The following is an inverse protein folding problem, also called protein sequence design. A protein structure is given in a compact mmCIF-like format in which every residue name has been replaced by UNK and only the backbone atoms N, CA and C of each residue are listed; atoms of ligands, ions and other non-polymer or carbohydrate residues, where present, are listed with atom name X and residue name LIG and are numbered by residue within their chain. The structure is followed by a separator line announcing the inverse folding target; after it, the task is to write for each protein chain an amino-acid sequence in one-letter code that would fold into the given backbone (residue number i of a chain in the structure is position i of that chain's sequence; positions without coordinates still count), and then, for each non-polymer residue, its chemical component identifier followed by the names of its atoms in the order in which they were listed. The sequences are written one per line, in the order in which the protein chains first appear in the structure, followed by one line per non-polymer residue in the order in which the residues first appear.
data_IF_320434453548
#
_entry.id   IF_320434453548
#
_cell.length_a   1.000
_cell.length_b   1.000
_cell.length_c   1.000
_cell.angle_alpha   90.00
_cell.angle_beta   90.00
_cell.angle_gamma   90.00
#
_symmetry.space_group_name_H-M   'P 1'
#
loop_
_entity.id
_entity.type
_entity.pdbx_description
1 polymer ?
#
# COMPACT_ATOMS: atom_id res chain seq x y z
N UNK A 1 -8.89 14.23 19.66
CA UNK A 1 -8.39 15.53 19.74
C UNK A 1 -7.13 14.95 19.39
N UNK A 2 -6.81 14.82 17.96
CA UNK A 2 -5.53 14.47 17.24
C UNK A 2 -5.23 15.43 16.68
N UNK A 3 -4.38 16.84 17.59
CA UNK A 3 -3.49 17.77 17.37
C UNK A 3 -2.12 17.84 16.88
N UNK A 4 -1.65 17.15 16.89
CA UNK A 4 -0.50 16.38 16.11
C UNK A 4 -0.35 15.06 15.68
N UNK A 5 -0.87 14.17 14.89
CA UNK A 5 -0.47 13.16 14.17
C UNK A 5 0.56 13.35 12.89
N UNK A 6 1.59 13.39 13.20
CA UNK A 6 2.48 12.64 11.95
C UNK A 6 2.36 11.41 11.21
N UNK A 7 2.15 11.52 9.95
CA UNK A 7 2.07 11.02 8.78
C UNK A 7 3.25 10.90 7.93
N UNK A 8 3.21 9.31 7.36
CA UNK A 8 4.28 9.31 6.20
C UNK A 8 3.28 8.41 5.12
N UNK A 9 3.55 9.74 3.64
CA UNK A 9 2.57 9.07 2.77
C UNK A 9 3.58 8.59 1.16
N UNK A 10 3.15 7.21 1.04
CA UNK A 10 3.98 6.76 0.07
C UNK A 10 3.05 6.41 -0.96
N UNK A 11 2.83 7.42 -2.04
CA UNK A 11 2.69 7.45 -3.14
C UNK A 11 2.26 8.70 -3.29
N UNK A 12 2.90 9.73 -4.14
CA UNK A 12 2.23 11.01 -5.59
C UNK A 12 3.26 10.50 -6.18
N UNK A 13 3.12 10.93 -7.31
CA UNK A 13 4.35 12.27 -7.92
C UNK A 13 4.38 13.24 -7.43
N UNK A 14 5.05 13.57 -6.30
CA UNK A 14 5.44 14.73 -6.14
C UNK A 14 6.24 15.84 -6.90
N UNK A 15 5.67 16.32 -7.76
CA UNK A 15 6.28 17.28 -8.77
C UNK A 15 7.41 17.84 -7.72
N UNK A 16 8.77 18.30 -7.96
CA UNK A 16 9.39 18.92 -7.15
C UNK A 16 9.09 20.16 -6.38
N UNK A 17 8.01 21.05 -7.41
CA UNK A 17 7.12 22.00 -7.16
C UNK A 17 6.40 21.98 -5.69
N UNK A 18 5.73 20.76 -5.68
CA UNK A 18 4.44 20.47 -4.47
C UNK A 18 5.27 20.17 -3.12
N UNK A 19 6.84 20.45 -3.20
CA UNK A 19 7.78 20.17 -1.92
C UNK A 19 7.49 21.56 -1.16
N UNK A 20 7.46 22.71 -2.09
CA UNK A 20 7.67 24.23 -1.53
C UNK A 20 5.64 24.67 -0.98
N UNK A 21 5.26 24.23 -1.19
CA UNK A 21 3.59 24.83 -0.83
C UNK A 21 3.42 23.98 0.67
N UNK A 22 4.14 23.01 0.84
CA UNK A 22 3.32 22.11 1.83
C UNK A 22 3.03 22.78 3.21
N UNK A 23 2.10 22.67 4.07
CA UNK A 23 1.95 23.39 5.05
C UNK A 23 2.59 23.01 6.49
N UNK A 24 3.35 23.98 6.75
CA UNK A 24 4.16 23.29 8.45
C UNK A 24 4.27 22.30 8.99
N UNK A 25 3.27 21.54 9.17
CA UNK A 25 2.74 20.45 9.66
C UNK A 25 3.62 19.09 9.07
N UNK A 26 3.49 19.37 7.51
CA UNK A 26 3.72 18.03 6.37
C UNK A 26 5.63 18.33 6.45
N UNK A 27 6.31 16.76 7.33
CA UNK A 27 7.66 16.58 6.94
C UNK A 27 7.61 16.02 5.70
N UNK A 28 8.57 16.19 4.97
CA UNK A 28 8.72 15.37 3.46
C UNK A 28 10.24 14.97 3.78
N UNK A 29 9.96 13.24 3.14
CA UNK A 29 11.84 12.66 3.64
C UNK A 29 12.02 12.21 2.23
N UNK A 30 13.01 12.19 1.73
CA UNK A 30 13.52 11.16 0.60
C UNK A 30 14.31 9.99 1.32
N UNK A 31 13.63 9.25 1.15
CA UNK A 31 14.50 7.88 1.43
C UNK A 31 13.21 6.78 0.79
N UNK A 32 13.46 5.27 0.35
CA UNK A 32 12.78 4.65 0.26
C UNK A 32 12.01 3.54 1.17
N UNK A 33 10.89 3.34 0.58
CA UNK A 33 10.00 2.52 2.31
C UNK A 33 10.84 1.34 2.62
N UNK A 34 11.69 0.79 1.65
CA UNK A 34 12.50 -0.45 2.58
C UNK A 34 13.61 -0.24 3.57
N UNK A 35 13.61 1.65 3.42
CA UNK A 35 14.81 2.16 4.88
C UNK A 35 14.29 3.53 5.23
N UNK A 36 13.57 3.53 6.00
CA UNK A 36 13.16 4.43 6.42
C UNK A 36 14.40 4.76 7.99
N UNK A 37 15.13 4.80 8.46
CA UNK A 37 16.07 4.80 9.14
C UNK A 37 16.32 6.25 9.57
N UNK A 38 15.65 7.55 8.96
CA UNK A 38 15.53 8.60 9.38
C UNK A 38 14.06 8.96 10.15
N UNK A 39 13.71 7.97 10.60
CA UNK A 39 12.78 7.91 11.12
C UNK A 39 12.90 7.32 12.93
N UNK A 40 12.52 7.73 13.55
CA UNK A 40 12.40 6.93 14.57
C UNK A 40 11.87 5.76 15.27
N UNK A 41 12.14 4.92 15.78
CA UNK A 41 10.87 3.70 15.98
C UNK A 41 10.22 4.18 17.14
N UNK A 42 9.08 3.81 16.98
CA UNK A 42 7.70 3.52 17.44
C UNK A 42 7.57 5.70 17.54
N UNK A 43 7.63 5.99 16.77
CA UNK A 43 7.22 7.75 16.75
C UNK A 43 6.42 8.25 15.79
N UNK A 44 5.79 7.57 15.16
CA UNK A 44 4.54 7.93 13.98
C UNK A 44 3.09 7.37 14.45
N UNK A 45 2.20 7.87 14.83
CA UNK A 45 0.97 7.50 15.03
C UNK A 45 0.12 6.49 13.81
N UNK A 46 0.58 7.02 12.95
CA UNK A 46 -0.09 6.36 11.51
C UNK A 46 0.64 6.86 10.23
N UNK A 47 0.45 5.60 9.90
CA UNK A 47 0.92 5.54 8.37
C UNK A 47 -0.29 5.29 7.46
N UNK A 48 -0.06 5.61 6.24
CA UNK A 48 -0.95 5.57 5.48
C UNK A 48 -0.32 5.23 4.01
N UNK A 49 -0.47 4.03 3.75
CA UNK A 49 -0.27 3.54 2.16
C UNK A 49 -0.71 3.46 1.03
N UNK A 50 -0.86 3.68 0.02
CA UNK A 50 -2.08 3.44 -1.10
C UNK A 50 -0.90 3.14 -2.47
N UNK A 51 -1.63 2.36 -3.04
CA UNK A 51 -1.01 1.22 -4.40
C UNK A 51 -0.27 1.03 -4.10
N UNK A 52 0.89 1.01 -3.33
CA UNK A 52 2.89 0.84 -3.26
C UNK A 52 3.19 -0.51 -2.80
N UNK A 53 2.52 -1.03 -1.89
CA UNK A 53 2.70 -2.78 -1.33
C UNK A 53 2.73 -3.56 -3.01
N UNK A 54 1.55 -3.28 -4.01
CA UNK A 54 1.20 -3.86 -5.19
C UNK A 54 2.48 -3.90 -6.16
N UNK A 55 3.13 -2.52 -5.62
CA UNK A 55 5.14 -2.35 -6.98
C UNK A 55 6.11 -2.87 -6.44
N UNK A 56 6.23 -2.68 -5.14
CA UNK A 56 7.61 -3.30 -4.58
C UNK A 56 8.00 -4.74 -4.31
N UNK A 57 9.66 -4.53 -4.72
CA UNK A 57 9.83 -5.78 -4.44
C UNK A 57 9.84 -6.92 -3.08
N UNK A 58 9.86 -6.44 -2.15
CA UNK A 58 10.03 -6.82 -0.94
C UNK A 58 8.89 -5.90 -0.14
N UNK A 59 7.70 -7.06 0.18
CA UNK A 59 6.42 -6.34 0.58
C UNK A 59 6.79 -6.69 2.41
N UNK A 60 7.75 -7.55 2.75
CA UNK A 60 7.50 -7.84 4.31
C UNK A 60 9.10 -6.74 4.32
N UNK A 61 10.04 -6.55 3.85
CA UNK A 61 10.57 -5.51 4.61
C UNK A 61 9.81 -4.27 5.11
N UNK A 62 9.22 -3.89 4.04
CA UNK A 62 8.16 -2.62 4.46
C UNK A 62 7.57 -2.98 5.13
N UNK A 63 6.43 -3.93 5.60
CA UNK A 63 5.95 -3.84 6.59
C UNK A 63 6.23 -3.90 7.85
N UNK A 64 7.56 -4.49 8.18
CA UNK A 64 8.60 -4.35 9.23
C UNK A 64 9.02 -2.92 9.51
N UNK A 65 9.59 -1.98 8.74
CA UNK A 65 9.52 -0.86 8.86
C UNK A 65 8.24 -0.08 9.46
N UNK A 66 7.36 0.05 8.07
CA UNK A 66 5.55 0.21 9.21
C UNK A 66 6.07 0.33 10.47
N UNK A 67 5.79 -1.42 11.17
CA UNK A 67 5.65 -1.92 11.99
C UNK A 67 6.77 -0.95 12.94
N UNK A 68 8.30 -0.65 12.83
CA UNK A 68 9.30 -0.02 13.49
C UNK A 68 8.75 1.27 14.09
N UNK A 69 8.26 1.81 13.20
CA UNK A 69 8.15 3.43 13.01
C UNK A 69 6.84 4.00 14.29
N UNK A 70 6.01 2.63 13.24
CA UNK A 70 4.36 2.78 14.30
C UNK A 70 4.73 3.51 15.98
N UNK A 71 4.02 3.94 16.44
CA UNK A 71 4.05 4.11 18.38
C UNK A 71 3.16 2.97 18.39
N UNK A 72 3.05 2.60 19.93
CA UNK A 72 2.51 1.55 20.65
C UNK A 72 0.63 2.10 20.70
N UNK A 73 -0.05 1.34 19.83
CA UNK A 73 -1.06 1.55 19.14
C UNK A 73 -1.62 2.38 18.01
N UNK A 74 -0.30 2.96 17.47
CA UNK A 74 -0.22 3.45 16.13
C UNK A 74 -1.26 3.00 15.09
N UNK A 75 -1.92 3.22 13.87
CA UNK A 75 -2.25 2.57 13.16
C UNK A 75 -1.64 2.82 11.38
N UNK A 76 -1.84 1.19 10.86
CA UNK A 76 -1.23 1.16 9.10
C UNK A 76 -3.17 1.45 8.74
N UNK A 77 -2.77 2.24 7.98
CA UNK A 77 -3.59 2.38 6.81
C UNK A 77 -3.31 2.27 5.55
N UNK A 78 -4.11 1.27 5.11
CA UNK A 78 -3.89 0.75 3.34
C UNK A 78 -5.11 0.86 2.48
N UNK A 79 -4.38 1.08 1.47
CA UNK A 79 -5.48 0.67 0.27
C UNK A 79 -4.53 -0.08 -0.99
N UNK A 80 -4.91 -0.57 -1.47
CA UNK A 80 -3.89 -1.54 -2.50
C UNK A 80 -4.98 -2.59 -3.68
N UNK A 81 -3.94 -2.94 -4.93
CA UNK A 81 -4.67 -3.48 -5.78
C UNK A 81 -4.24 -4.82 -5.16
N UNK A 82 -5.21 -6.28 -5.60
CA UNK A 82 -4.79 -7.51 -5.17
C UNK A 82 -5.37 -8.45 -6.43
N UNK A 83 -4.58 -9.50 -5.95
CA UNK A 83 -5.47 -10.66 -6.73
C UNK A 83 -6.95 -10.42 -6.56
N UNK A 84 -7.60 -10.69 -7.93
CA UNK A 84 -9.40 -11.10 -8.05
C UNK A 84 -9.26 -12.88 -6.72
N UNK A 85 -10.32 -11.99 -6.13
CA UNK A 85 -10.63 -12.96 -5.25
C UNK A 85 -11.60 -13.29 -4.85
N UNK A 86 -12.82 -13.03 -6.08
CA UNK A 86 -13.89 -13.79 -6.51
C UNK A 86 -13.81 -14.86 -7.39
N UNK A 87 -12.97 -16.12 -7.72
CA UNK A 87 -12.64 -16.96 -8.65
C UNK A 87 -14.28 -17.63 -9.29
N UNK A 88 -15.19 -17.78 -8.57
CA UNK A 88 -16.52 -18.33 -9.49
C UNK A 88 -16.87 -17.27 -10.20
N UNK A 89 -17.34 -16.19 -10.26
CA UNK A 89 -17.71 -15.02 -10.67
C UNK A 89 -16.58 -13.96 -11.67
N UNK A 90 -15.52 -14.28 -11.44
CA UNK A 90 -14.35 -13.79 -11.82
C UNK A 90 -12.84 -14.39 -12.41
N UNK A 91 -13.13 -15.76 -12.63
CA UNK A 91 -11.68 -16.70 -12.69
C UNK A 91 -11.30 -16.20 -13.99
N UNK A 92 -12.16 -15.79 -14.73
CA UNK A 92 -11.08 -15.24 -16.38
C UNK A 92 -10.17 -14.17 -16.25
N UNK A 93 -10.66 -13.09 -14.93
CA UNK A 93 -10.16 -11.87 -14.51
C UNK A 93 -8.61 -12.54 -14.05
N UNK A 94 -8.39 -13.35 -13.38
CA UNK A 94 -7.76 -14.22 -12.66
C UNK A 94 -6.84 -14.93 -13.48
N UNK A 95 -7.24 -15.21 -14.46
CA UNK A 95 -6.43 -15.67 -14.89
C UNK A 95 -5.43 -14.88 -16.03
N UNK A 96 -6.05 -13.74 -16.39
CA UNK A 96 -5.70 -12.51 -17.28
C UNK A 96 -4.88 -11.78 -17.05
N UNK A 97 -4.81 -11.37 -15.10
CA UNK A 97 -4.27 -10.77 -14.30
C UNK A 97 -2.75 -11.92 -14.46
N UNK A 98 -2.92 -13.17 -13.91
CA UNK A 98 -1.42 -14.05 -14.15
C UNK A 98 -0.57 -13.86 -15.64
N UNK A 99 -1.06 -14.02 -16.79
CA UNK A 99 -0.81 -14.03 -17.67
C UNK A 99 -0.01 -12.82 -18.42
N UNK A 100 -0.95 -11.36 -17.99
CA UNK A 100 -0.16 -10.27 -18.27
C UNK A 100 0.76 -9.96 -17.54
N UNK A 101 0.88 -10.56 -16.20
CA UNK A 101 2.20 -10.73 -15.12
C UNK A 101 3.04 -11.04 -15.62
N UNK A 102 3.11 -12.61 -15.92
CA UNK A 102 3.98 -13.22 -16.86
C UNK A 102 4.72 -13.12 -18.01
N UNK A 103 3.49 -12.22 -18.82
CA UNK A 103 4.12 -11.92 -19.89
C UNK A 103 5.11 -10.45 -19.82
N UNK A 104 5.33 -9.49 -18.51
CA UNK A 104 5.72 -8.12 -18.26
C UNK A 104 4.90 -6.92 -18.23
N UNK A 105 3.82 -7.49 -19.06
CA UNK A 105 3.02 -6.46 -19.71
C UNK A 105 2.40 -5.34 -18.66
N UNK A 106 2.37 -5.77 -17.50
CA UNK A 106 1.60 -5.15 -16.20
C UNK A 106 3.15 -4.19 -15.24
N UNK A 107 3.61 -4.93 -14.76
CA UNK A 107 5.28 -4.42 -14.57
C UNK A 107 5.24 -3.03 -15.28
N UNK A 108 5.17 -2.76 -16.83
CA UNK A 108 5.65 -2.15 -17.65
C UNK A 108 4.08 -0.93 -17.48
N UNK A 109 3.39 -1.04 -17.56
CA UNK A 109 2.09 -0.07 -18.21
C UNK A 109 1.47 0.21 -16.58
N UNK A 110 1.71 -0.15 -15.58
CA UNK A 110 1.21 -0.05 -13.76
C UNK A 110 1.98 0.01 -12.86
N UNK A 111 3.01 0.68 -13.46
CA UNK A 111 4.49 1.46 -12.91
C UNK A 111 4.37 0.38 -11.39
N UNK A 112 4.57 -0.94 -11.86
CA UNK A 112 5.30 -2.07 -11.15
C UNK A 112 4.59 -3.18 -10.72
N UNK A 113 3.67 -2.60 -10.77
CA UNK A 113 1.99 -3.45 -9.75
C UNK A 113 2.10 -4.99 -10.40
N UNK A 114 1.81 -5.61 -8.93
CA UNK A 114 1.84 -7.32 -9.21
C UNK A 114 0.58 -7.81 -8.66
N UNK A 115 -0.73 -7.48 -9.19
CA UNK A 115 -2.11 -8.08 -9.18
C UNK A 115 -2.07 -9.02 -8.84
N UNK A 116 -1.12 -10.47 -8.73
CA UNK A 116 -1.46 -11.41 -8.61
C UNK A 116 -1.04 -11.77 -6.82
N UNK A 117 -0.40 -10.59 -6.49
CA UNK A 117 -0.15 -10.67 -4.93
C UNK A 117 -1.42 -10.54 -3.72
N UNK A 118 -1.10 -11.57 -2.48
CA UNK A 118 -1.96 -11.78 -1.81
C UNK A 118 -1.67 -10.60 -0.12
N UNK A 119 -1.61 -9.58 -0.92
CA UNK A 119 -1.06 -8.25 -0.32
C UNK A 119 -1.79 -8.19 1.52
N UNK A 120 -2.99 -8.92 1.46
CA UNK A 120 -3.97 -9.05 3.03
C UNK A 120 -2.86 -10.21 3.74
N UNK A 121 -2.72 -11.86 3.19
CA UNK A 121 -2.07 -12.57 4.20
C UNK A 121 -0.49 -12.05 4.57
N UNK A 122 0.11 -11.01 3.50
CA UNK A 122 1.16 -10.57 4.40
C UNK A 122 0.99 -9.42 5.27
N UNK A 123 0.02 -8.47 5.13
CA UNK A 123 -0.32 -7.64 6.31
C UNK A 123 -0.58 -8.41 7.23
N UNK A 124 -1.81 -9.74 7.65
CA UNK A 124 -2.02 -10.45 8.68
C UNK A 124 -0.72 -10.60 9.55
N UNK A 125 0.33 -11.45 8.51
CA UNK A 125 1.54 -12.12 9.22
C UNK A 125 2.61 -11.06 9.71
N UNK A 126 2.29 -9.45 9.68
CA UNK A 126 3.67 -8.80 9.69
C UNK A 126 3.44 -8.42 11.02
N UNK A 127 2.80 -8.94 11.92
CA UNK A 127 3.61 -8.64 13.43
C UNK A 127 2.26 -8.10 14.08
N UNK A 128 1.70 -7.22 13.65
CA UNK A 128 -0.26 -6.17 13.56
C UNK A 128 -0.55 -7.16 14.81
N UNK A 129 -1.24 -6.08 15.76
CA UNK A 129 -2.05 -6.64 16.85
C UNK A 129 -3.42 -6.94 16.56
N UNK A 130 -3.83 -6.54 15.49
CA UNK A 130 -4.90 -6.63 14.50
C UNK A 130 -5.05 -6.20 13.61
N UNK A 131 -5.94 -6.35 12.16
CA UNK A 131 -5.87 -6.26 11.41
C UNK A 131 -7.36 -6.49 10.63
N UNK A 132 -7.97 -5.48 10.40
CA UNK A 132 -9.87 -5.19 9.71
C UNK A 132 -9.36 -4.56 8.44
N UNK A 133 -9.65 -5.63 7.57
CA UNK A 133 -9.54 -5.14 6.03
C UNK A 133 -11.20 -5.75 5.36
N UNK A 134 -11.36 -5.50 4.11
CA UNK A 134 -12.22 -5.63 3.35
C UNK A 134 -11.59 -5.62 1.95
N UNK A 135 -12.21 -6.37 1.50
CA UNK A 135 -11.58 -6.46 -0.28
C UNK A 135 -13.06 -5.89 -1.16
N UNK A 136 -13.27 -5.22 -2.13
CA UNK A 136 -13.93 -4.29 -2.89
C UNK A 136 -13.26 -4.47 -4.10
N UNK A 137 -14.55 -3.92 -5.60
CA UNK A 137 -13.90 -3.88 -6.53
C UNK A 137 -14.37 -1.98 -6.94
N UNK A 138 -12.93 -1.33 -6.74
CA UNK A 138 -13.18 -0.16 -7.56
C UNK A 138 -13.66 0.04 -8.82
N UNK A 139 -14.94 1.10 -9.11
CA UNK A 139 -15.21 1.37 -9.95
C UNK A 139 -14.25 2.24 -10.83
N UNK A 140 -13.55 1.40 -11.46
CA UNK A 140 -12.67 1.94 -12.68
C UNK A 140 -13.35 2.11 -13.98
N UNK A 141 -12.64 3.04 -14.68
CA UNK A 141 -13.50 3.25 -16.24
C UNK A 141 -13.04 1.39 -16.57
N UNK A 142 -13.96 1.20 -18.19
CA UNK A 142 -14.11 -0.31 -18.34
C UNK A 142 -12.70 -0.99 -18.88
N UNK A 143 -11.81 -0.08 -19.35
CA UNK A 143 -11.03 0.04 -19.61
C UNK A 143 -9.53 -1.16 -18.35
N UNK A 144 -9.89 -0.63 -17.37
CA UNK A 144 -9.21 -0.76 -16.12
C UNK A 144 -9.51 -1.72 -15.60
N UNK A 145 -10.41 -2.73 -16.19
CA UNK A 145 -11.79 -3.88 -15.14
C UNK A 145 -10.40 -4.57 -14.72
N UNK A 146 -9.23 -4.78 -15.06
CA UNK A 146 -8.32 -6.17 -14.34
C UNK A 146 -7.64 -5.49 -13.40
N UNK A 147 -7.63 -4.19 -13.10
CA UNK A 147 -7.36 -3.61 -11.64
C UNK A 147 -8.42 -3.36 -10.47
N UNK A 148 -9.43 -3.64 -10.84
CA UNK A 148 -10.48 -3.10 -10.23
C UNK A 148 -10.48 -3.95 -8.57
N UNK A 149 -9.73 -5.17 -8.94
CA UNK A 149 -9.66 -5.85 -7.30
C UNK A 149 -8.93 -5.32 -6.67
N UNK A 150 -9.74 -4.32 -5.36
CA UNK A 150 -8.52 -3.80 -4.60
C UNK A 150 -9.09 -4.36 -2.87
N UNK A 151 -8.11 -4.09 -2.61
CA UNK A 151 -8.00 -4.03 -0.56
C UNK A 151 -7.88 -2.76 0.25
N UNK A 152 -9.00 -2.81 1.15
CA UNK A 152 -9.04 -1.28 2.12
C UNK A 152 -9.00 -2.04 3.65
N UNK A 153 -8.10 -1.30 4.33
CA UNK A 153 -8.19 -1.67 5.89
C UNK A 153 -7.22 -0.83 6.97
N UNK A 154 -7.27 -0.96 7.86
CA UNK A 154 -6.69 -0.68 8.94
C UNK A 154 -6.07 -1.84 9.95
N UNK A 155 -4.38 -1.59 9.98
CA UNK A 155 -3.88 -2.67 10.86
C UNK A 155 -3.46 -2.01 12.37
N UNK A 156 -3.16 -2.36 13.41
CA UNK A 156 -2.58 -1.96 14.57
C UNK A 156 -1.28 -2.40 14.96
N UNK A 157 -0.38 -1.55 15.42
CA UNK A 157 0.94 -1.69 16.77
C UNK A 157 -0.15 -2.15 17.77
#
# INVERSE_FOLDING_TARGET
RILEARFVCFWCFVEPEAVQETPSKVQLFGFTAENMEQIADNSIDVVVVTLMLCSVPDIDTILREILRVLASGGKYYFIEHIAEFDLQKHGLRRKLQDVGHWLGFWSFLFDGCHMNRDILTNIERAGFSSVDAQKFYNKTWFIFSLTSPSLKGIATK
#
